data_IF_415690217964
#
_entry.id   IF_415690217964
#
_cell.length_a   1.000
_cell.length_b   1.000
_cell.length_c   1.000
_cell.angle_alpha   90.00
_cell.angle_beta   90.00
_cell.angle_gamma   90.00
#
_symmetry.space_group_name_H-M   'P 1'
#
loop_
_entity.id
_entity.type
_entity.pdbx_description
1 polymer ?
#
# COMPACT_ATOMS: atom_id res chain seq x y z
N UNK A 1 -17.22 7.17 -4.45
CA UNK A 1 -15.82 6.74 -4.30
C UNK A 1 -15.20 8.27 -3.84
N UNK A 2 -14.24 8.30 -3.08
CA UNK A 2 -13.15 9.39 -2.61
C UNK A 2 -12.01 8.74 -2.31
N UNK A 3 -10.91 9.40 -2.33
CA UNK A 3 -9.63 9.04 -1.65
C UNK A 3 -8.17 10.35 -1.31
N UNK A 4 -7.50 9.87 -0.07
CA UNK A 4 -6.80 11.24 0.11
C UNK A 4 -5.19 10.41 0.39
N UNK A 5 -4.24 10.80 -0.11
CA UNK A 5 -2.93 10.53 0.36
C UNK A 5 -2.90 11.29 1.21
N UNK A 6 -2.93 10.31 2.30
CA UNK A 6 -2.37 10.60 4.09
C UNK A 6 -1.21 11.23 4.47
N UNK A 7 0.05 9.93 3.68
CA UNK A 7 0.96 10.17 3.37
C UNK A 7 2.23 9.04 2.34
N UNK A 8 3.36 10.07 1.91
CA UNK A 8 3.52 9.55 0.46
C UNK A 8 5.60 9.10 0.72
N UNK A 9 5.93 8.44 0.20
CA UNK A 9 7.54 8.36 -0.18
C UNK A 9 7.75 8.08 1.29
N UNK A 10 9.32 8.09 1.83
CA UNK A 10 10.08 7.13 2.51
C UNK A 10 9.53 8.33 4.40
N UNK A 11 9.11 8.97 4.55
CA UNK A 11 8.23 9.24 5.65
C UNK A 11 7.32 8.69 6.05
N UNK A 12 6.71 7.67 4.92
CA UNK A 12 5.41 6.67 5.54
C UNK A 12 4.40 6.68 4.41
N UNK A 13 4.28 5.78 3.92
CA UNK A 13 2.86 5.68 2.46
C UNK A 13 1.59 5.02 3.43
N UNK A 14 0.76 5.84 3.19
CA UNK A 14 -0.71 5.78 3.35
C UNK A 14 -2.10 6.82 2.96
N UNK A 15 -2.85 5.95 2.44
CA UNK A 15 -3.92 6.54 1.68
C UNK A 15 -5.12 5.86 2.43
N UNK A 16 -6.28 6.79 2.09
CA UNK A 16 -7.27 6.38 2.53
C UNK A 16 -8.31 6.26 1.09
N UNK A 17 -9.14 4.98 1.57
CA UNK A 17 -10.39 5.36 0.33
C UNK A 17 -11.02 5.47 1.04
N UNK A 18 -12.76 5.79 0.52
CA UNK A 18 -13.83 5.71 1.29
C UNK A 18 -15.21 5.64 -0.08
N UNK A 19 -15.79 4.95 0.47
CA UNK A 19 -17.04 4.57 -0.87
C UNK A 19 -18.21 4.29 0.12
N UNK A 20 -19.55 4.82 -0.10
CA UNK A 20 -20.57 4.48 0.58
C UNK A 20 -20.28 4.83 1.91
N UNK A 21 -19.74 5.36 2.81
CA UNK A 21 -19.57 5.41 4.16
C UNK A 21 -18.46 4.72 4.75
N UNK A 22 -17.62 3.92 4.00
CA UNK A 22 -16.98 2.67 4.26
C UNK A 22 -15.98 2.75 3.74
N UNK A 23 -14.96 2.72 4.70
CA UNK A 23 -13.60 3.28 4.92
C UNK A 23 -12.22 2.54 5.10
N UNK A 24 -11.15 2.08 3.78
CA UNK A 24 -10.11 1.45 3.58
C UNK A 24 -9.02 2.52 3.86
N UNK A 25 -7.86 1.73 4.52
CA UNK A 25 -6.63 2.34 4.57
C UNK A 25 -5.43 1.50 3.85
N UNK A 26 -5.21 2.23 2.58
CA UNK A 26 -3.57 1.41 1.44
C UNK A 26 -2.50 1.41 2.44
N UNK A 27 -1.82 0.94 2.95
CA UNK A 27 -0.97 1.20 3.94
C UNK A 27 -0.68 1.97 5.40
N UNK A 28 0.05 1.40 6.21
CA UNK A 28 0.35 2.02 7.59
C UNK A 28 1.52 2.18 7.82
N UNK A 29 2.09 3.10 7.02
CA UNK A 29 3.56 3.42 7.03
C UNK A 29 3.36 4.65 7.46
N UNK A 30 3.25 5.44 8.16
CA UNK A 30 2.69 6.59 9.39
C UNK A 30 3.07 6.02 10.31
N UNK A 31 3.54 7.04 11.50
CA UNK A 31 3.11 6.25 13.03
C UNK A 31 1.62 6.44 13.38
N UNK A 32 1.36 5.54 14.46
CA UNK A 32 0.01 5.70 14.78
C UNK A 32 -0.26 6.67 14.75
N UNK A 33 0.45 7.66 15.19
CA UNK A 33 0.36 9.55 15.85
C UNK A 33 -0.28 9.86 15.07
N UNK A 34 0.79 10.13 13.95
CA UNK A 34 0.34 10.55 12.65
C UNK A 34 -0.71 9.97 11.58
N UNK A 35 -1.10 8.87 11.77
CA UNK A 35 -2.35 8.04 11.29
C UNK A 35 -3.90 9.28 11.64
N UNK A 36 -3.73 8.96 13.14
CA UNK A 36 -4.80 9.55 14.04
C UNK A 36 -4.77 10.63 13.66
N UNK A 37 -3.78 11.68 13.55
CA UNK A 37 -3.84 12.94 13.22
C UNK A 37 -3.95 13.42 11.81
N UNK A 38 -4.46 12.63 11.06
CA UNK A 38 -4.29 12.92 9.32
C UNK A 38 -5.84 12.00 9.06
N UNK A 39 -6.21 11.52 9.97
CA UNK A 39 -7.92 10.65 9.76
C UNK A 39 -8.30 11.76 10.32
N UNK A 40 -7.94 12.02 11.82
CA UNK A 40 -8.97 13.51 12.55
C UNK A 40 -9.22 14.34 11.54
N UNK A 41 -8.14 15.10 10.60
CA UNK A 41 -8.71 16.60 9.33
C UNK A 41 -9.74 15.51 8.85
N UNK A 42 -9.48 14.47 8.35
CA UNK A 42 -10.76 14.20 7.52
C UNK A 42 -11.87 14.02 8.07
N UNK A 43 -12.12 13.95 9.47
CA UNK A 43 -13.01 13.80 10.60
C UNK A 43 -13.66 12.07 10.72
N UNK A 44 -12.36 11.16 10.33
CA UNK A 44 -12.61 10.02 10.19
C UNK A 44 -11.91 9.55 11.81
N UNK A 45 -12.90 8.84 12.27
CA UNK A 45 -12.09 7.89 13.89
C UNK A 45 -11.79 6.50 12.96
N UNK A 46 -10.43 6.63 13.55
CA UNK A 46 -9.60 5.15 13.06
C UNK A 46 -10.90 3.86 13.30
N UNK A 47 -11.37 3.64 14.43
CA UNK A 47 -12.46 2.83 14.19
C UNK A 47 -13.88 2.69 13.31
N UNK A 48 -13.70 3.36 12.43
CA UNK A 48 -14.63 3.83 11.04
C UNK A 48 -14.00 2.47 10.08
N UNK A 49 -12.67 2.62 10.25
CA UNK A 49 -11.62 1.90 8.63
C UNK A 49 -12.30 0.67 9.28
N UNK A 50 -13.09 -0.18 7.89
CA UNK A 50 -13.63 -1.10 7.51
C UNK A 50 -12.33 -2.46 7.76
N UNK A 51 -10.87 -2.13 7.03
CA UNK A 51 -9.92 -2.73 6.60
C UNK A 51 -8.52 -2.15 6.61
N UNK A 52 -7.55 -2.76 6.34
CA UNK A 52 -5.98 -2.05 6.10
C UNK A 52 -5.46 -2.77 4.92
N UNK A 53 -5.44 -2.99 3.66
CA UNK A 53 -4.43 -2.95 2.42
C UNK A 53 -3.23 -2.61 2.48
N UNK A 54 -2.26 -3.75 2.32
CA UNK A 54 -1.21 -3.92 2.76
C UNK A 54 -0.67 -4.46 1.00
N UNK A 55 0.37 -3.40 0.59
CA UNK A 55 0.97 -3.13 -0.51
C UNK A 55 2.29 -4.16 -0.41
N UNK A 56 3.26 -4.16 0.56
CA UNK A 56 4.32 -5.02 0.34
C UNK A 56 4.58 -4.39 1.88
N UNK A 57 5.95 -5.45 2.59
CA UNK A 57 6.26 -5.44 3.86
C UNK A 57 7.41 -4.32 4.16
N UNK A 58 7.33 -3.47 3.57
CA UNK A 58 8.59 -2.39 3.73
C UNK A 58 8.22 -1.86 5.14
N UNK A 59 9.29 -0.67 5.49
CA UNK A 59 8.85 -0.33 7.17
C UNK A 59 8.12 1.29 6.65
N UNK A 60 7.98 1.66 5.85
CA UNK A 60 7.50 3.10 5.30
C UNK A 60 6.05 2.65 4.75
N UNK A 61 5.60 1.26 4.41
CA UNK A 61 4.27 0.82 3.98
C UNK A 61 3.90 0.17 5.68
N UNK A 62 4.87 -0.44 6.03
CA UNK A 62 4.18 -1.15 7.55
C UNK A 62 4.33 -0.68 8.67
N UNK A 63 5.25 0.25 9.21
CA UNK A 63 6.02 0.89 10.81
C UNK A 63 5.15 1.04 11.28
N UNK A 64 3.86 1.57 10.92
CA UNK A 64 2.78 2.26 11.71
C UNK A 64 1.84 1.13 12.29
N UNK A 65 1.53 -0.23 11.92
CA UNK A 65 0.70 -0.64 11.80
C UNK A 65 0.69 -1.43 13.19
N UNK A 66 1.66 -2.00 13.94
CA UNK A 66 1.67 -2.58 15.35
C UNK A 66 1.11 -1.43 16.41
N UNK A 67 1.63 -0.48 16.29
CA UNK A 67 1.16 0.41 17.23
C UNK A 67 -0.18 0.75 16.73
N UNK A 68 -0.82 0.75 16.00
CA UNK A 68 -2.64 1.48 15.45
C UNK A 68 -2.85 0.39 15.97
N UNK A 69 -2.72 -1.13 15.69
CA UNK A 69 -3.43 -1.96 15.84
C UNK A 69 -3.59 -1.99 17.35
N UNK A 70 -3.12 -1.93 18.20
CA UNK A 70 -3.08 -2.08 19.59
C UNK A 70 -4.40 -1.65 20.07
N UNK A 71 -4.51 -0.33 19.72
CA UNK A 71 -5.83 0.62 19.84
C UNK A 71 -6.96 0.32 18.95
N UNK A 72 -6.46 0.05 17.50
CA UNK A 72 -7.57 -0.14 16.68
C UNK A 72 -7.41 -1.26 16.06
N UNK A 73 -8.35 -2.58 16.63
CA UNK A 73 -7.87 -3.62 15.42
C UNK A 73 -8.60 -4.04 14.60
N UNK A 74 -8.09 -3.42 13.93
CA UNK A 74 -8.93 -3.68 12.50
C UNK A 74 -8.27 -4.89 11.58
N UNK A 75 -9.34 -5.51 10.60
CA UNK A 75 -8.97 -6.61 9.76
C UNK A 75 -7.63 -5.94 8.49
N UNK A 76 -6.99 -7.04 8.30
CA UNK A 76 -5.85 -6.25 7.17
C UNK A 76 -5.94 -7.31 5.92
N UNK A 77 -5.83 -6.88 4.90
CA UNK A 77 -5.80 -7.67 3.92
C UNK A 77 -4.00 -7.79 3.05
N UNK A 78 -3.86 -8.64 2.88
CA UNK A 78 -2.32 -8.54 1.97
C UNK A 78 -1.85 -9.83 1.73
N UNK A 79 -1.13 -9.97 0.61
CA UNK A 79 -0.77 -11.36 -0.01
C UNK A 79 -0.19 -12.11 0.77
N UNK A 80 -0.12 -13.39 0.90
CA UNK A 80 0.36 -14.37 1.56
C UNK A 80 1.82 -14.16 1.99
N UNK A 81 2.25 -13.79 0.78
CA UNK A 81 4.08 -13.92 1.58
C UNK A 81 4.27 -12.36 2.44
N UNK A 82 3.43 -11.57 1.89
CA UNK A 82 3.61 -10.15 2.66
C UNK A 82 3.28 -10.31 4.59
N UNK A 83 2.38 -11.12 4.68
CA UNK A 83 1.63 -11.07 5.67
C UNK A 83 2.48 -12.03 6.52
N UNK A 84 2.98 -13.51 5.89
CA UNK A 84 3.76 -13.88 6.63
C UNK A 84 5.44 -12.94 7.43
N UNK A 85 5.66 -12.06 6.29
CA UNK A 85 6.88 -11.32 6.97
C UNK A 85 6.62 -10.05 7.91
N UNK A 86 4.93 -9.84 7.64
CA UNK A 86 4.27 -8.97 8.80
C UNK A 86 4.13 -9.06 10.15
N UNK A 87 3.07 -10.32 9.94
CA UNK A 87 2.95 -10.81 11.32
C UNK A 87 4.08 -11.35 12.41
N UNK A 88 5.34 -11.26 12.06
CA UNK A 88 6.01 -11.35 12.84
C UNK A 88 6.76 -10.44 13.70
N UNK A 89 6.14 -9.10 13.25
CA UNK A 89 6.50 -7.89 13.53
C UNK A 89 5.38 -7.49 14.65
N UNK A 90 3.99 -8.32 14.43
CA UNK A 90 2.71 -7.68 15.24
C UNK A 90 2.74 -8.35 16.81
N UNK A 91 2.67 -7.89 17.56
CA UNK A 91 1.92 -8.62 18.94
C UNK A 91 0.60 -8.77 19.02
N UNK A 92 -0.48 -8.22 18.61
CA UNK A 92 -1.99 -8.02 18.78
C UNK A 92 -2.05 -9.19 17.42
N UNK A 93 -2.98 -10.10 18.01
CA UNK A 93 -4.14 -10.74 17.16
C UNK A 93 -4.95 -10.08 16.55
N UNK A 94 -4.60 -10.11 15.15
CA UNK A 94 -5.76 -9.24 14.69
C UNK A 94 -6.38 -10.40 12.62
N UNK A 95 -7.66 -10.15 12.65
CA UNK A 95 -7.87 -10.58 11.51
C UNK A 95 -7.35 -10.66 10.03
N UNK A 96 -7.12 -11.98 9.42
CA UNK A 96 -6.53 -11.11 8.20
C UNK A 96 -7.01 -12.04 7.18
N UNK A 97 -7.29 -11.33 5.96
CA UNK A 97 -7.65 -11.90 4.80
C UNK A 97 -6.80 -12.13 3.70
N UNK A 98 -6.33 -12.98 3.43
CA UNK A 98 -5.33 -13.51 2.78
C UNK A 98 -5.92 -13.91 1.19
N UNK A 99 -4.42 -13.20 0.16
CA UNK A 99 -5.27 -12.83 -0.93
C UNK A 99 -3.59 -14.33 -2.00
N UNK A 100 -3.78 -14.24 -3.11
CA UNK A 100 -2.49 -14.53 -3.82
C UNK A 100 -2.31 -12.97 -5.16
N UNK A 101 -0.92 -13.01 -5.19
CA UNK A 101 -0.91 -12.37 -6.36
C UNK A 101 -1.53 -12.68 -7.40
N UNK A 102 -2.05 -11.17 -7.68
CA UNK A 102 -3.06 -11.38 -9.10
C UNK A 102 -4.30 -11.66 -9.28
N UNK A 103 -4.74 -12.17 -7.77
CA UNK A 103 -6.57 -12.41 -7.69
C UNK A 103 -6.72 -11.42 -7.15
N UNK A 104 -8.34 -11.44 -7.95
CA UNK A 104 -9.89 -11.13 -7.78
C UNK A 104 -10.22 -11.39 -6.75
N UNK A 105 -10.95 -11.09 -5.70
CA UNK A 105 -11.46 -11.18 -4.73
C UNK A 105 -12.57 -10.19 -4.45
N UNK A 106 -13.88 -10.07 -3.76
CA UNK A 106 -14.51 -9.23 -3.13
C UNK A 106 -14.59 -9.73 -1.54
N UNK A 107 -14.67 -8.30 -0.75
CA UNK A 107 -14.66 -8.38 0.70
C UNK A 107 -15.66 -6.73 0.83
N UNK A 108 -16.69 -7.36 2.01
CA UNK A 108 -17.06 -5.96 2.06
C UNK A 108 -18.03 -4.95 1.52
N UNK A 109 -18.35 -5.59 0.30
CA UNK A 109 -18.66 -5.30 -0.66
C UNK A 109 -17.71 -4.06 -1.71
N UNK A 110 -16.89 -4.84 -1.56
CA UNK A 110 -15.32 -4.28 -2.70
C UNK A 110 -15.64 -4.82 -3.37
N UNK A 111 -15.17 -4.90 -4.53
CA UNK A 111 -14.39 -6.06 -5.45
C UNK A 111 -12.48 -5.35 -5.62
N UNK A 112 -11.79 -6.34 -5.21
CA UNK A 112 -10.14 -6.19 -5.63
C UNK A 112 -9.97 -6.87 -6.64
N UNK A 113 -8.90 -6.00 -7.64
CA UNK A 113 -8.13 -6.85 -8.41
C UNK A 113 -7.03 -6.83 -7.99
N UNK A 114 -5.81 -7.57 -7.40
CA UNK A 114 -4.22 -7.02 -7.01
C UNK A 114 -3.77 -7.75 -8.69
N UNK A 115 -2.61 -7.13 -8.68
CA UNK A 115 -1.55 -7.16 -9.28
C UNK A 115 0.05 -7.02 -9.29
N UNK A 116 0.81 -7.80 -9.54
CA UNK A 116 2.33 -7.67 -9.11
C UNK A 116 3.00 -6.31 -9.78
N UNK A 117 3.70 -5.97 -8.90
CA UNK A 117 4.33 -4.94 -8.72
C UNK A 117 6.24 -4.67 -8.92
N UNK A 118 6.73 -4.18 -10.33
CA UNK A 118 8.86 -4.11 -10.30
C UNK A 118 9.35 -3.94 -9.02
N UNK A 119 9.34 -4.01 -8.26
CA UNK A 119 9.93 -3.85 -6.82
C UNK A 119 10.29 -4.90 -5.94
N UNK A 120 11.46 -4.47 -5.17
CA UNK A 120 12.53 -5.30 -3.99
C UNK A 120 12.01 -5.14 -3.16
N UNK A 121 10.65 -6.38 -3.21
CA UNK A 121 9.66 -7.05 -1.95
C UNK A 121 9.54 -8.19 -1.73
N UNK A 122 9.34 -8.95 -0.86
CA UNK A 122 8.56 -10.37 -1.12
C UNK A 122 7.68 -10.71 -2.10
N UNK A 123 6.50 -9.67 -1.56
CA UNK A 123 5.62 -10.34 -2.75
C UNK A 123 5.01 -8.84 -3.28
N UNK A 124 5.43 -7.84 -3.78
CA UNK A 124 4.59 -6.43 -3.94
C UNK A 124 3.28 -6.34 -4.73
N UNK A 125 2.06 -5.87 -4.30
CA UNK A 125 1.21 -5.93 -5.52
C UNK A 125 0.61 -4.28 -5.03
N UNK A 126 0.14 -3.66 -6.16
CA UNK A 126 -0.41 -3.09 -6.78
C UNK A 126 -2.27 -3.91 -6.35
N UNK A 127 -3.38 -2.64 -5.88
CA UNK A 127 -4.71 -2.59 -5.83
C UNK A 127 -5.86 -1.94 -7.25
N UNK A 128 -6.70 -2.40 -7.84
CA UNK A 128 -7.57 -1.88 -8.35
C UNK A 128 -8.71 -1.70 -7.41
N UNK A 129 -9.21 -1.08 -6.16
CA UNK A 129 -10.71 -1.09 -5.38
C UNK A 129 -11.91 -0.37 -6.60
N UNK A 130 -12.64 -1.36 -6.23
CA UNK A 130 -14.08 -1.26 -7.20
C UNK A 130 -15.27 -0.92 -6.18
N UNK A 131 -16.31 -0.88 -6.32
CA UNK A 131 -17.06 -0.26 -5.22
C UNK A 131 -18.27 0.93 -6.30
N UNK A 132 -19.89 0.15 -6.59
CA UNK A 132 -20.68 0.81 -6.69
C UNK A 132 -20.41 1.31 -8.29
N UNK A 133 -19.49 0.98 -9.35
CA UNK A 133 -19.03 1.48 -10.71
C UNK A 133 -18.19 2.23 -10.83
N UNK A 134 -17.65 2.66 -9.33
CA UNK A 134 -16.36 3.38 -9.40
C UNK A 134 -15.31 2.82 -8.97
N UNK A 135 -14.09 3.35 -9.20
CA UNK A 135 -12.65 2.47 -9.08
C UNK A 135 -11.85 3.03 -9.31
N UNK A 136 -10.33 3.17 -8.35
CA UNK A 136 -9.31 3.37 -7.99
C UNK A 136 -8.03 2.52 -8.30
N UNK A 137 -7.35 2.85 -8.79
CA UNK A 137 -6.03 2.18 -8.63
C UNK A 137 -4.85 2.70 -8.23
N UNK A 138 -4.82 1.88 -7.34
CA UNK A 138 -3.17 2.16 -6.14
C UNK A 138 -2.20 1.72 -6.63
N UNK A 139 -0.90 1.98 -7.16
CA UNK A 139 0.35 1.79 -7.60
C UNK A 139 0.98 2.51 -6.89
N UNK A 140 1.81 2.15 -5.73
CA UNK A 140 2.91 2.62 -5.04
C UNK A 140 4.54 1.88 -4.77
N UNK A 141 5.50 2.65 -4.94
CA UNK A 141 6.67 2.01 -5.51
C UNK A 141 7.00 1.80 -6.70
N UNK A 142 6.42 2.41 -7.49
CA UNK A 142 6.52 1.63 -9.18
C UNK A 142 7.96 1.88 -9.41
N UNK A 143 8.61 0.98 -9.76
CA UNK A 143 10.19 1.15 -10.51
C UNK A 143 9.88 1.21 -11.97
N UNK A 144 9.18 0.70 -12.51
CA UNK A 144 8.81 0.89 -14.17
C UNK A 144 7.15 0.31 -14.03
N UNK A 145 6.87 1.37 -15.12
CA UNK A 145 5.33 0.73 -15.70
C UNK A 145 5.57 -0.23 -17.01
N UNK A 146 5.12 -1.21 -16.62
CA UNK A 146 4.77 -2.56 -17.85
C UNK A 146 3.67 -2.96 -18.74
N UNK A 147 3.28 -3.92 -19.04
CA UNK A 147 2.51 -4.07 -19.48
C UNK A 147 0.80 -4.36 -18.98
N UNK A 148 1.69 -5.22 -17.79
CA UNK A 148 0.95 -5.75 -16.60
C UNK A 148 0.02 -4.87 -15.82
N UNK A 149 0.59 -3.66 -15.39
CA UNK A 149 0.37 -2.63 -14.94
C UNK A 149 -0.47 -1.68 -15.37
N UNK A 150 -0.24 -1.61 -16.72
CA UNK A 150 -1.12 -0.94 -17.65
C UNK A 150 -2.04 -1.39 -18.37
N UNK A 151 -2.15 -2.55 -18.00
CA UNK A 151 -3.60 -3.47 -18.60
C UNK A 151 -4.40 -3.59 -17.19
N UNK A 152 -3.82 -3.61 -15.70
CA UNK A 152 -4.34 -3.80 -14.31
C UNK A 152 -5.12 -2.45 -14.20
N UNK A 153 -4.63 -1.25 -14.78
CA UNK A 153 -5.42 -0.12 -14.23
C UNK A 153 -6.03 0.79 -15.31
N UNK A 154 -6.17 0.05 -16.49
CA UNK A 154 -6.62 0.19 -17.64
C UNK A 154 -8.55 0.56 -17.28
N UNK A 155 -8.59 1.96 -17.23
CA UNK A 155 -9.94 2.11 -16.96
C UNK A 155 -10.48 2.64 -15.71
N UNK A 156 -9.92 2.74 -14.62
CA UNK A 156 -9.89 3.10 -13.51
C UNK A 156 -10.20 4.30 -13.53
N UNK A 157 -11.18 4.93 -12.49
CA UNK A 157 -11.75 6.45 -12.52
C UNK A 157 -10.97 7.00 -11.77
N UNK A 158 -10.06 7.04 -10.81
CA UNK A 158 -8.98 7.18 -9.94
C UNK A 158 -7.53 6.87 -9.77
N UNK A 159 -6.62 7.37 -9.99
CA UNK A 159 -5.37 6.66 -9.68
C UNK A 159 -4.38 7.43 -8.85
N UNK A 160 -3.65 6.47 -8.03
CA UNK A 160 -2.71 6.70 -6.92
C UNK A 160 -1.34 5.87 -7.47
N UNK A 161 -0.56 7.46 -8.11
CA UNK A 161 0.59 6.50 -8.38
C UNK A 161 2.12 7.05 -7.50
N UNK A 162 2.75 6.62 -7.03
CA UNK A 162 4.09 6.91 -6.68
C UNK A 162 5.01 5.87 -7.24
N UNK A 163 6.25 6.86 -8.84
CA UNK A 163 6.97 6.02 -9.06
C UNK A 163 8.49 6.81 -8.58
N UNK A 164 9.11 6.13 -7.80
CA UNK A 164 10.46 6.19 -6.91
C UNK A 164 11.29 6.42 -8.27
N UNK A 165 11.40 7.13 -9.26
CA UNK A 165 12.25 7.71 -10.78
C UNK A 165 12.87 8.54 -10.56
N UNK A 166 14.51 8.36 -10.05
CA UNK A 166 15.33 9.55 -10.63
C UNK A 166 16.62 9.05 -10.60
N UNK A 167 16.75 8.40 -11.66
CA UNK A 167 18.30 8.20 -12.19
C UNK A 167 19.42 9.31 -11.99
N UNK A 168 19.18 10.38 -12.19
CA UNK A 168 20.27 11.58 -12.08
C UNK A 168 20.30 12.21 -10.26
N UNK A 169 19.69 11.60 -9.41
CA UNK A 169 19.64 11.50 -7.90
C UNK A 169 20.21 10.61 -7.28
N UNK A 170 19.77 9.65 -7.87
CA UNK A 170 20.81 7.77 -7.20
C UNK A 170 22.30 8.28 -7.83
N UNK A 171 22.77 8.71 -8.97
CA UNK A 171 23.99 9.00 -9.49
C UNK A 171 24.58 9.90 -8.31
N UNK A 172 24.11 10.96 -8.47
CA UNK A 172 24.38 12.05 -7.69
C UNK A 172 24.70 11.98 -5.97
N UNK A 173 24.03 11.05 -5.57
CA UNK A 173 24.23 10.12 -4.02
C UNK A 173 25.87 9.56 -3.84
N UNK A 174 27.19 10.52 -3.46
CA UNK A 174 28.01 9.89 -2.73
C UNK A 174 27.93 9.24 -1.57
N UNK A 175 26.82 9.40 -1.03
CA UNK A 175 26.56 8.54 0.55
C UNK A 175 26.25 7.15 0.23
N UNK A 176 25.86 6.64 -0.78
CA UNK A 176 25.28 5.68 -1.37
C UNK A 176 26.32 4.65 -1.58
N UNK A 177 26.46 3.19 -1.16
CA UNK A 177 27.75 2.47 -1.59
C UNK A 177 27.24 1.84 -2.94
N UNK A 178 28.42 1.93 -3.71
CA UNK A 178 27.88 1.17 -5.08
C UNK A 178 27.39 -0.06 -5.50
N UNK A 179 27.63 -0.85 -4.35
CA UNK A 179 26.69 -2.10 -4.36
C UNK A 179 25.35 -2.12 -4.56
N UNK A 180 25.09 -0.79 -3.54
CA UNK A 180 23.38 -0.60 -3.21
C UNK A 180 22.61 -0.36 -4.39
N UNK A 181 23.82 0.75 -5.26
CA UNK A 181 23.06 1.13 -6.40
C UNK A 181 23.23 0.48 -7.61
N UNK A 182 23.83 -0.63 -7.76
CA UNK A 182 24.05 -1.45 -8.46
C UNK A 182 23.06 -2.81 -8.65
N UNK A 183 22.30 -2.53 -7.20
CA UNK A 183 21.13 -3.68 -6.90
C UNK A 183 20.06 -2.65 -7.10
N UNK A 184 19.83 -1.19 -7.12
CA UNK A 184 18.84 -0.92 -7.35
C UNK A 184 18.79 -0.12 -8.69
N UNK A 185 19.65 -0.32 -9.58
CA UNK A 185 20.01 -0.09 -10.85
C UNK A 185 19.62 -1.55 -12.06
N UNK A 186 20.10 -2.47 -11.45
CA UNK A 186 19.46 -3.78 -11.92
C UNK A 186 18.22 -4.37 -12.58
N UNK A 187 17.59 -5.17 -13.38
CA UNK A 187 16.63 -5.74 -13.82
C UNK A 187 15.79 -6.46 -12.82
N UNK A 188 16.06 -6.41 -11.75
CA UNK A 188 15.36 -7.45 -10.66
C UNK A 188 15.46 -5.94 -9.99
N UNK A 189 14.89 -4.37 -10.04
CA UNK A 189 15.13 -3.94 -9.68
C UNK A 189 13.81 -2.89 -8.53
N UNK A 190 13.84 -2.26 -7.48
CA UNK A 190 13.19 -0.94 -7.52
C UNK A 190 12.80 0.18 -8.80
#
# INVERSE_FOLDING_TARGET
MRFAVLGSGSGGNSTIVECDGEYLLVDAGLSAKQLNLRLERLHVAPEQLSGILLTHEHGDHVRGLDVFLRKCPVPILASIMTSRVVKEGLRESVEWILFESGQKFSWKGFDFTTFPLPHDAVEPVGYVIARGGCSIGVATDLGHVDAQVTQALKGVQGLVLEANYEWPMLEADQKRPFSTKQRISSQHGH
#
